data_IF_507908198708
#
_entry.id   IF_507908198708
#
_cell.length_a   1.000
_cell.length_b   1.000
_cell.length_c   1.000
_cell.angle_alpha   90.00
_cell.angle_beta   90.00
_cell.angle_gamma   90.00
#
_symmetry.space_group_name_H-M   'P 1'
#
loop_
_entity.id
_entity.type
_entity.pdbx_description
1 polymer ?
#
# COMPACT_ATOMS: atom_id res chain seq x y z
N UNK A 1 -19.08 47.89 -22.01
CA UNK A 1 -19.28 46.57 -22.68
C UNK A 1 -19.38 45.22 -21.71
N UNK A 2 -20.47 44.92 -21.66
CA UNK A 2 -20.82 43.55 -20.91
C UNK A 2 -20.11 42.62 -21.52
N UNK A 3 -19.22 41.64 -20.52
CA UNK A 3 -18.20 40.59 -21.22
C UNK A 3 -19.62 39.12 -21.15
N UNK A 4 -20.26 39.31 -22.02
CA UNK A 4 -20.91 38.20 -21.74
C UNK A 4 -20.14 36.33 -21.70
N UNK A 5 -20.24 36.37 -20.30
CA UNK A 5 -19.37 34.71 -19.64
C UNK A 5 -20.46 33.74 -20.27
N UNK A 6 -20.17 33.54 -21.78
CA UNK A 6 -21.30 32.31 -21.91
C UNK A 6 -20.63 31.14 -21.01
N UNK A 7 -21.92 30.94 -20.12
CA UNK A 7 -22.08 29.21 -19.44
C UNK A 7 -21.12 28.38 -19.79
N UNK A 8 -20.11 28.11 -20.05
CA UNK A 8 -19.99 26.57 -20.31
C UNK A 8 -20.26 25.90 -19.54
N UNK A 9 -21.52 24.94 -20.44
CA UNK A 9 -22.08 23.62 -20.13
C UNK A 9 -21.33 22.97 -18.76
N UNK A 10 -21.77 22.74 -17.68
CA UNK A 10 -20.51 21.88 -16.76
C UNK A 10 -20.61 20.66 -17.38
N UNK A 11 -20.21 19.89 -17.78
CA UNK A 11 -19.92 18.52 -18.64
C UNK A 11 -20.33 17.93 -17.32
N UNK A 12 -21.41 17.11 -17.25
CA UNK A 12 -22.19 16.22 -16.37
C UNK A 12 -20.59 15.33 -15.88
N UNK A 13 -20.19 15.92 -14.62
CA UNK A 13 -19.09 14.94 -14.55
C UNK A 13 -19.88 13.55 -13.84
N UNK A 14 -19.04 12.41 -14.78
CA UNK A 14 -19.27 11.16 -14.60
C UNK A 14 -19.41 10.93 -13.10
N UNK A 15 -21.00 9.64 -12.95
CA UNK A 15 -21.50 9.89 -11.32
C UNK A 15 -20.13 9.35 -10.27
N UNK A 16 -20.31 9.42 -9.65
CA UNK A 16 -18.87 9.50 -8.35
C UNK A 16 -18.94 8.11 -8.22
N UNK A 17 -19.93 7.25 -8.41
CA UNK A 17 -19.50 5.47 -7.84
C UNK A 17 -17.96 4.78 -8.37
N UNK A 18 -17.69 5.26 -9.96
CA UNK A 18 -16.42 5.10 -10.67
C UNK A 18 -15.65 5.51 -9.93
N UNK A 19 -15.51 6.68 -8.87
CA UNK A 19 -13.95 7.21 -7.47
C UNK A 19 -14.82 6.07 -6.49
N UNK A 20 -15.89 5.52 -6.04
CA UNK A 20 -16.45 5.10 -5.15
C UNK A 20 -15.63 3.60 -5.23
N UNK A 21 -16.13 2.85 -6.54
CA UNK A 21 -15.79 1.26 -6.57
C UNK A 21 -13.81 1.56 -6.62
N UNK A 22 -13.29 2.15 -7.39
CA UNK A 22 -11.86 2.34 -7.27
C UNK A 22 -11.79 2.14 -6.22
N UNK A 23 -11.94 3.01 -5.28
CA UNK A 23 -11.33 3.17 -3.76
C UNK A 23 -11.75 1.60 -3.19
N UNK A 24 -12.84 1.35 -3.18
CA UNK A 24 -13.45 -0.15 -2.35
C UNK A 24 -12.61 -1.41 -2.77
N UNK A 25 -12.28 -1.36 -4.24
CA UNK A 25 -11.79 -2.89 -4.68
C UNK A 25 -10.20 -2.00 -4.69
N UNK A 26 -9.81 -0.94 -4.37
CA UNK A 26 -8.16 -1.00 -4.44
C UNK A 26 -7.79 -0.56 -3.34
N UNK A 27 -8.45 -0.48 -2.06
CA UNK A 27 -8.01 -0.12 -0.70
C UNK A 27 -9.05 -0.52 0.25
N UNK A 28 -9.86 -1.27 0.15
CA UNK A 28 -11.10 -2.15 1.06
C UNK A 28 -11.23 -1.19 1.68
N UNK A 29 -12.02 -1.56 2.75
CA UNK A 29 -12.92 -0.51 3.88
C UNK A 29 -12.40 0.95 4.47
N UNK A 30 -10.82 1.18 4.27
CA UNK A 30 -10.65 2.56 3.76
C UNK A 30 -11.16 3.10 2.48
N UNK A 31 -11.07 2.36 1.18
CA UNK A 31 -12.05 3.17 0.35
C UNK A 31 -13.35 3.51 0.42
N UNK A 32 -13.75 3.02 0.85
CA UNK A 32 -15.22 3.47 1.55
C UNK A 32 -15.24 4.44 2.62
N UNK A 33 -14.70 4.27 3.90
CA UNK A 33 -14.46 5.55 4.61
C UNK A 33 -13.80 6.82 4.22
N UNK A 34 -12.92 6.89 2.77
CA UNK A 34 -12.50 8.07 2.50
C UNK A 34 -13.63 8.33 1.20
N UNK A 35 -14.55 7.43 1.02
CA UNK A 35 -15.71 7.59 0.23
C UNK A 35 -16.78 8.61 0.66
N UNK A 36 -16.81 9.01 1.89
CA UNK A 36 -17.50 9.63 3.12
C UNK A 36 -18.52 11.18 1.55
N UNK A 37 -19.57 11.36 2.13
CA UNK A 37 -20.12 12.45 0.77
C UNK A 37 -19.32 14.02 1.02
N UNK A 38 -19.05 14.20 2.68
CA UNK A 38 -18.30 15.44 3.41
C UNK A 38 -17.25 15.49 2.61
N UNK A 39 -15.87 14.34 2.54
CA UNK A 39 -14.80 14.54 2.03
C UNK A 39 -14.52 14.53 0.53
N UNK A 40 -15.89 13.73 -0.54
CA UNK A 40 -15.82 13.84 -1.62
C UNK A 40 -15.70 15.50 -2.07
N UNK A 41 -17.31 15.84 -1.52
CA UNK A 41 -17.39 17.55 -1.74
C UNK A 41 -16.22 18.25 -1.46
N UNK A 42 -15.60 18.11 -0.31
CA UNK A 42 -14.42 18.84 0.07
C UNK A 42 -13.38 18.62 -1.25
N UNK A 43 -12.67 17.25 -1.96
CA UNK A 43 -11.73 16.80 -2.48
C UNK A 43 -12.35 17.51 -3.93
N UNK A 44 -13.56 17.77 -4.16
CA UNK A 44 -13.90 18.26 -5.62
C UNK A 44 -14.15 19.22 -6.02
N UNK A 45 -14.08 19.95 -4.68
CA UNK A 45 -14.16 21.73 -4.73
C UNK A 45 -12.69 22.20 -4.59
N UNK A 46 -12.04 21.38 -4.17
CA UNK A 46 -10.07 21.44 -4.05
C UNK A 46 -9.16 20.95 -4.98
N UNK A 47 -10.06 20.01 -5.74
CA UNK A 47 -9.65 19.51 -7.44
C UNK A 47 -9.96 21.03 -8.30
N UNK A 48 -11.42 21.59 -8.39
CA UNK A 48 -11.35 22.66 -9.11
C UNK A 48 -11.30 23.84 -9.27
N UNK A 49 -10.70 24.52 -7.62
CA UNK A 49 -9.68 25.72 -6.99
C UNK A 49 -8.47 25.00 -7.06
N UNK A 50 -7.73 23.73 -7.47
CA UNK A 50 -6.27 23.68 -7.45
C UNK A 50 -5.57 22.70 -8.20
N UNK A 51 -4.85 23.40 -9.35
CA UNK A 51 -4.29 22.44 -10.00
C UNK A 51 -3.33 21.59 -9.76
N UNK A 52 -2.68 21.57 -8.39
CA UNK A 52 -1.80 20.70 -7.95
C UNK A 52 -2.82 19.33 -7.26
N UNK A 53 -3.73 19.65 -6.21
CA UNK A 53 -4.53 18.99 -5.97
C UNK A 53 -5.18 17.83 -6.81
N UNK A 54 -5.59 18.32 -8.09
CA UNK A 54 -6.36 17.61 -9.36
C UNK A 54 -5.05 16.90 -9.81
N UNK A 55 -4.06 17.47 -10.17
CA UNK A 55 -2.77 16.23 -10.51
C UNK A 55 -2.61 15.17 -9.42
N UNK A 56 -2.21 15.24 -8.25
CA UNK A 56 -2.35 14.47 -7.22
C UNK A 56 -3.84 13.67 -7.26
N UNK A 57 -4.71 14.16 -7.02
CA UNK A 57 -6.14 13.15 -7.56
C UNK A 57 -5.72 12.34 -8.83
N UNK A 58 -5.35 12.57 -9.99
CA UNK A 58 -5.59 11.86 -11.32
C UNK A 58 -4.09 10.78 -11.07
N UNK A 59 -3.22 10.83 -10.10
CA UNK A 59 -2.34 9.99 -9.88
C UNK A 59 -2.63 9.29 -8.99
N UNK A 60 -3.79 9.42 -8.07
CA UNK A 60 -4.34 8.76 -6.88
C UNK A 60 -4.99 7.73 -7.54
N UNK A 61 -5.95 8.11 -8.71
CA UNK A 61 -7.17 7.40 -9.22
C UNK A 61 -5.99 6.80 -10.55
N UNK A 62 -4.78 6.51 -10.92
CA UNK A 62 -4.31 6.02 -11.71
C UNK A 62 -3.45 4.72 -11.09
N UNK A 63 -3.18 4.65 -9.88
CA UNK A 63 -2.67 3.89 -9.58
C UNK A 63 -3.92 2.70 -8.87
N UNK A 64 -5.31 3.47 -8.28
CA UNK A 64 -6.38 2.35 -8.33
C UNK A 64 -6.66 2.03 -9.45
N UNK A 65 -6.37 2.62 -10.37
CA UNK A 65 -7.24 1.73 -11.84
C UNK A 65 -6.31 0.74 -12.05
N UNK A 66 -4.53 0.78 -11.74
CA UNK A 66 -3.37 -0.12 -11.88
C UNK A 66 -3.71 -1.50 -11.04
N UNK A 67 -4.03 -1.83 -9.88
CA UNK A 67 -4.53 -2.20 -8.82
C UNK A 67 -5.58 -2.88 -8.62
N UNK A 68 -6.49 -2.46 -9.03
CA UNK A 68 -8.19 -3.00 -9.80
C UNK A 68 -7.83 -3.79 -11.00
N UNK A 69 -7.04 -3.39 -12.06
CA UNK A 69 -7.24 -4.07 -13.28
C UNK A 69 -5.73 -5.57 -13.31
N UNK A 70 -4.57 -4.77 -12.25
CA UNK A 70 -4.16 -6.16 -11.66
C UNK A 70 -5.16 -7.29 -11.12
N UNK A 71 -5.90 -7.01 -10.10
CA UNK A 71 -6.73 -7.47 -9.03
C UNK A 71 -7.63 -9.02 -10.37
N UNK A 72 -8.49 -7.79 -11.20
CA UNK A 72 -9.03 -8.26 -12.30
C UNK A 72 -8.15 -9.27 -12.95
N UNK A 73 -6.94 -9.39 -13.56
CA UNK A 73 -6.21 -10.24 -14.22
C UNK A 73 -6.42 -11.06 -13.07
N UNK A 74 -5.83 -10.87 -12.21
CA UNK A 74 -5.55 -12.10 -11.24
C UNK A 74 -6.78 -13.09 -11.37
N UNK A 75 -8.26 -12.35 -10.67
CA UNK A 75 -8.99 -13.27 -10.78
C UNK A 75 -9.00 -13.96 -12.55
N UNK A 76 -9.04 -13.34 -13.56
CA UNK A 76 -9.13 -14.03 -14.24
C UNK A 76 -8.46 -15.12 -14.56
N UNK A 77 -6.73 -15.14 -14.56
CA UNK A 77 -5.75 -16.05 -14.61
C UNK A 77 -6.41 -17.23 -13.26
N UNK A 78 -7.25 -16.93 -12.41
CA UNK A 78 -7.53 -17.85 -11.35
C UNK A 78 -8.73 -18.95 -11.50
N UNK A 79 -9.55 -18.15 -12.59
CA UNK A 79 -10.95 -18.92 -13.25
C UNK A 79 -10.09 -19.75 -13.65
N UNK A 80 -9.15 -19.28 -15.15
CA UNK A 80 -8.74 -20.12 -16.14
C UNK A 80 -8.35 -21.72 -15.59
N UNK A 81 -7.23 -21.20 -14.21
CA UNK A 81 -6.66 -22.28 -13.52
C UNK A 81 -7.12 -23.52 -12.71
N UNK A 82 -8.21 -22.83 -12.24
CA UNK A 82 -9.52 -23.01 -11.63
C UNK A 82 -10.57 -24.44 -12.30
N UNK A 83 -10.65 -24.12 -13.34
CA UNK A 83 -11.32 -24.86 -14.56
C UNK A 83 -10.50 -26.41 -14.51
N UNK A 84 -9.38 -26.38 -14.04
CA UNK A 84 -7.98 -27.38 -14.72
C UNK A 84 -7.49 -27.55 -13.47
N UNK A 85 -7.56 -27.36 -11.77
CA UNK A 85 -6.02 -27.83 -11.55
C UNK A 85 -5.92 -29.19 -11.19
N UNK A 86 -4.63 -29.51 -11.77
CA UNK A 86 -4.40 -30.98 -11.54
C UNK A 86 -4.44 -31.74 -10.17
N UNK A 87 -5.49 -32.86 -9.74
CA UNK A 87 -5.27 -33.17 -8.39
C UNK A 87 -3.83 -33.74 -8.72
N UNK A 88 -3.01 -33.25 -7.70
CA UNK A 88 -1.68 -34.03 -7.31
C UNK A 88 -2.03 -35.22 -7.00
N UNK A 89 -0.95 -36.28 -7.54
CA UNK A 89 -0.45 -37.91 -7.00
C UNK A 89 -0.47 -37.52 -5.25
N UNK A 90 -0.86 -38.17 -4.36
CA UNK A 90 -0.34 -38.19 -3.22
C UNK A 90 0.53 -38.78 -2.78
N UNK A 91 1.84 -38.03 -2.02
CA UNK A 91 3.04 -38.83 -1.71
C UNK A 91 3.17 -39.99 -1.50
N UNK A 92 3.79 -40.83 -2.21
CA UNK A 92 4.37 -42.60 -2.45
C UNK A 92 4.13 -43.10 -1.18
N UNK A 93 3.98 -42.44 0.05
CA UNK A 93 3.80 -42.74 1.51
C UNK A 93 2.01 -43.03 2.35
N UNK A 94 1.70 -42.07 1.09
CA UNK A 94 0.25 -41.97 1.73
C UNK A 94 -0.52 -42.61 0.93
N UNK A 95 -1.67 -43.20 2.03
CA UNK A 95 -2.82 -43.95 1.29
C UNK A 95 -4.00 -42.74 0.78
N UNK A 96 -4.49 -43.11 -0.57
CA UNK A 96 -5.68 -42.45 -1.37
C UNK A 96 -6.77 -41.76 -0.50
N UNK A 97 -6.93 -42.86 0.79
CA UNK A 97 -8.05 -42.42 1.91
C UNK A 97 -7.44 -41.29 2.84
N UNK A 98 -5.95 -41.74 3.09
CA UNK A 98 -5.34 -40.82 3.79
C UNK A 98 -5.65 -39.35 2.80
N UNK A 99 -5.02 -39.38 2.04
CA UNK A 99 -4.78 -38.07 1.28
C UNK A 99 -6.15 -36.91 0.84
N UNK A 100 -7.29 -37.80 0.33
CA UNK A 100 -8.65 -37.69 0.23
C UNK A 100 -9.33 -36.64 1.21
N UNK A 101 -9.78 -37.55 2.86
CA UNK A 101 -9.53 -36.49 3.73
C UNK A 101 -8.91 -35.68 4.19
N UNK A 102 -7.84 -35.37 3.74
CA UNK A 102 -7.20 -33.56 3.60
C UNK A 102 -7.44 -32.98 2.50
N UNK A 103 -8.20 -33.69 1.14
CA UNK A 103 -8.19 -32.83 0.44
C UNK A 103 -9.86 -32.52 0.43
N UNK A 104 -10.69 -32.72 1.20
CA UNK A 104 -11.82 -33.09 1.24
C UNK A 104 -11.99 -31.44 2.05
N UNK A 105 -12.71 -30.22 1.37
CA UNK A 105 -13.02 -29.34 2.44
C UNK A 105 -13.68 -29.65 3.78
N UNK A 106 -13.01 -29.44 4.95
CA UNK A 106 -13.99 -28.95 6.30
C UNK A 106 -15.48 -27.85 5.58
N UNK A 107 -16.29 -28.52 6.11
CA UNK A 107 -17.80 -27.51 5.55
C UNK A 107 -17.33 -26.10 6.27
N UNK A 108 -16.37 -25.25 6.04
CA UNK A 108 -16.35 -24.60 6.94
C UNK A 108 -16.64 -22.89 5.89
N UNK A 109 -17.70 -22.08 5.69
CA UNK A 109 -18.09 -21.27 5.26
C UNK A 109 -16.89 -19.90 4.90
N UNK A 110 -16.09 -19.87 6.14
CA UNK A 110 -14.76 -19.10 6.14
C UNK A 110 -13.58 -19.30 4.76
N UNK A 111 -13.53 -20.75 4.41
CA UNK A 111 -13.07 -20.83 3.34
C UNK A 111 -12.97 -20.15 2.13
N UNK A 112 -14.39 -20.56 1.34
CA UNK A 112 -14.81 -19.87 -0.11
C UNK A 112 -14.86 -18.40 0.29
N UNK A 113 -15.38 -17.67 1.92
CA UNK A 113 -14.95 -16.54 2.02
C UNK A 113 -13.85 -15.77 1.65
N UNK A 114 -12.70 -16.24 2.10
CA UNK A 114 -11.49 -15.84 2.29
C UNK A 114 -10.71 -15.90 0.81
N UNK A 115 -10.98 -17.03 -0.12
CA UNK A 115 -10.78 -17.46 -1.20
C UNK A 115 -11.02 -16.21 -2.55
N UNK A 116 -12.47 -16.06 -2.17
CA UNK A 116 -13.22 -14.49 -3.16
C UNK A 116 -11.97 -13.50 -2.77
N UNK A 117 -12.10 -12.98 -1.11
CA UNK A 117 -11.35 -11.65 -1.02
C UNK A 117 -10.02 -11.47 -1.80
N UNK A 118 -9.55 -12.94 -1.84
CA UNK A 118 -7.77 -12.74 -2.08
C UNK A 118 -7.73 -13.30 -3.71
N UNK A 119 -8.62 -13.54 -4.38
CA UNK A 119 -8.71 -13.95 -5.40
C UNK A 119 -7.54 -13.56 -6.72
N UNK A 120 -7.82 -12.05 -6.65
CA UNK A 120 -6.75 -11.55 -7.47
C UNK A 120 -5.25 -11.48 -7.22
N UNK A 121 -5.26 -11.82 -5.85
CA UNK A 121 -3.55 -12.05 -5.32
C UNK A 121 -3.13 -13.34 -5.39
N UNK A 122 -3.88 -14.29 -5.32
CA UNK A 122 -3.75 -15.84 -6.03
C UNK A 122 -3.87 -15.53 -7.00
N UNK A 123 -4.60 -15.78 -7.85
CA UNK A 123 -4.54 -15.98 -9.68
C UNK A 123 -3.13 -14.88 -10.30
N UNK A 124 -2.76 -13.96 -9.44
CA UNK A 124 -1.25 -13.17 -9.78
C UNK A 124 -0.26 -14.43 -9.46
N UNK A 125 -0.14 -14.95 -8.19
CA UNK A 125 0.54 -15.34 -7.83
C UNK A 125 0.47 -16.95 -8.92
N UNK A 126 -0.42 -17.55 -8.91
CA UNK A 126 -0.69 -18.39 -9.86
C UNK A 126 0.16 -18.18 -11.09
N UNK A 127 0.00 -17.11 -12.03
CA UNK A 127 0.28 -16.82 -13.30
C UNK A 127 1.72 -16.54 -13.83
N UNK A 128 2.38 -16.26 -11.83
CA UNK A 128 3.91 -15.73 -11.94
C UNK A 128 4.21 -17.26 -12.32
N UNK A 129 3.79 -17.95 -10.76
CA UNK A 129 4.56 -19.28 -11.27
C UNK A 129 4.23 -20.16 -12.31
N UNK A 130 3.33 -19.90 -13.01
CA UNK A 130 3.19 -20.60 -14.42
C UNK A 130 3.91 -20.30 -15.18
N UNK A 131 4.21 -18.87 -15.45
CA UNK A 131 5.44 -18.44 -16.27
C UNK A 131 6.74 -18.35 -16.36
N UNK A 132 6.75 -19.56 -14.47
CA UNK A 132 7.99 -19.57 -14.31
C UNK A 132 8.31 -21.47 -14.69
N UNK A 133 7.00 -21.55 -15.07
CA UNK A 133 7.26 -23.23 -15.50
C UNK A 133 7.04 -24.16 -13.90
N UNK A 134 6.37 -23.28 -12.99
CA UNK A 134 5.49 -24.11 -11.75
C UNK A 134 4.22 -24.75 -11.82
N UNK A 135 4.58 -26.10 -11.45
CA UNK A 135 3.47 -26.54 -11.04
C UNK A 135 2.72 -26.64 -9.97
N UNK A 136 1.24 -26.61 -10.25
CA UNK A 136 0.56 -26.22 -9.13
C UNK A 136 -0.84 -27.95 -8.56
N UNK A 137 -1.09 -27.70 -7.47
CA UNK A 137 -1.93 -28.87 -6.92
C UNK A 137 -2.74 -28.06 -6.37
N UNK A 138 -3.79 -28.79 -5.69
CA UNK A 138 -4.72 -28.77 -4.97
C UNK A 138 -4.00 -29.62 -3.87
N UNK A 139 -3.92 -29.41 -2.77
CA UNK A 139 -3.27 -30.22 -1.61
C UNK A 139 -3.98 -30.26 -0.14
N UNK A 140 -4.77 -29.27 -0.20
CA UNK A 140 -4.99 -29.25 1.54
C UNK A 140 -6.52 -28.55 1.72
N UNK A 141 -6.89 -29.33 2.75
CA UNK A 141 -8.08 -28.95 3.01
C UNK A 141 -8.80 -27.45 3.27
N UNK A 142 -7.71 -26.94 3.41
CA UNK A 142 -7.96 -25.21 4.01
C UNK A 142 -8.42 -24.33 2.55
N UNK A 143 -8.19 -25.17 1.75
CA UNK A 143 -8.30 -24.17 0.09
C UNK A 143 -6.85 -23.65 -0.33
N UNK A 144 -5.48 -23.85 0.48
CA UNK A 144 -4.18 -23.12 -0.04
C UNK A 144 -3.87 -24.03 -1.32
N UNK A 145 -3.68 -23.55 -2.20
CA UNK A 145 -3.18 -23.73 -3.49
C UNK A 145 -2.02 -23.92 -3.40
N UNK A 146 -0.98 -24.98 -3.56
CA UNK A 146 0.48 -25.33 -3.41
C UNK A 146 1.00 -25.39 -4.95
N UNK A 147 1.77 -24.24 -4.97
CA UNK A 147 2.82 -24.03 -6.42
C UNK A 147 4.19 -24.34 -6.06
N UNK A 148 4.73 -25.46 -6.74
CA UNK A 148 6.02 -25.55 -6.94
C UNK A 148 7.02 -24.88 -8.18
N UNK A 149 7.89 -24.49 -7.70
CA UNK A 149 8.82 -23.76 -8.98
C UNK A 149 10.23 -24.09 -8.38
N UNK A 150 11.20 -24.01 -8.97
CA UNK A 150 12.76 -23.69 -9.39
C UNK A 150 13.33 -23.22 -8.46
N UNK A 151 12.39 -21.38 -8.68
CA UNK A 151 13.05 -19.73 -8.14
C UNK A 151 12.09 -19.16 -7.89
N UNK A 152 11.86 -17.99 -7.65
CA UNK A 152 11.09 -17.14 -7.97
C UNK A 152 10.00 -16.57 -6.34
N UNK A 153 10.67 -17.63 -5.70
CA UNK A 153 9.51 -17.37 -4.02
C UNK A 153 10.71 -16.91 -3.03
N UNK A 154 10.54 -16.41 -2.12
CA UNK A 154 11.80 -15.69 -1.01
C UNK A 154 11.78 -16.99 0.59
N UNK A 155 12.71 -17.21 0.51
CA UNK A 155 13.22 -18.54 1.65
C UNK A 155 12.85 -19.63 1.33
N UNK A 156 12.21 -20.06 2.09
CA UNK A 156 11.18 -21.79 1.64
C UNK A 156 9.81 -21.71 1.76
N UNK A 157 9.57 -20.33 1.45
CA UNK A 157 8.30 -20.52 0.30
C UNK A 157 7.43 -19.03 0.77
N UNK A 158 6.34 -18.63 -0.14
CA UNK A 158 5.85 -17.47 0.11
C UNK A 158 4.24 -17.20 -0.33
N UNK A 159 3.34 -17.18 0.76
CA UNK A 159 1.86 -16.98 0.40
C UNK A 159 1.23 -15.81 -0.47
N UNK A 160 0.87 -16.18 -1.37
CA UNK A 160 0.01 -14.67 -1.40
C UNK A 160 -1.41 -14.86 -2.00
N UNK A 161 -2.33 -14.28 -1.19
CA UNK A 161 -3.58 -14.66 -1.41
C UNK A 161 -3.61 -16.20 -0.37
N UNK A 162 -4.33 -17.29 -1.04
CA UNK A 162 -4.38 -18.39 -1.30
C UNK A 162 -3.48 -19.22 -1.68
N UNK A 163 -2.53 -18.44 -2.01
CA UNK A 163 -1.59 -19.47 -3.17
C UNK A 163 -0.16 -19.54 -2.60
N UNK A 164 0.14 -20.40 -2.17
CA UNK A 164 1.38 -21.29 -1.44
C UNK A 164 2.58 -21.42 -2.97
N UNK A 165 3.61 -20.42 -2.79
CA UNK A 165 4.70 -20.68 -3.54
C UNK A 165 6.14 -21.13 -3.09
N UNK A 166 6.66 -22.59 -3.26
CA UNK A 166 7.50 -23.36 -2.64
C UNK A 166 8.71 -23.62 -3.76
N UNK A 167 9.91 -24.30 -3.37
CA UNK A 167 10.56 -24.99 -3.84
C UNK A 167 10.17 -26.42 -4.45
N UNK A 168 11.05 -27.01 -5.55
CA UNK A 168 10.67 -28.16 -6.01
C UNK A 168 11.24 -28.88 -5.71
N UNK A 169 12.50 -28.68 -4.78
CA UNK A 169 13.26 -29.22 -3.66
C UNK A 169 13.18 -29.50 -1.96
N UNK A 170 13.45 -30.38 -0.62
CA UNK A 170 13.15 -31.96 -1.78
C UNK A 170 11.90 -32.28 -1.51
N UNK A 171 11.36 -33.40 -2.31
CA UNK A 171 10.16 -33.82 -2.37
C UNK A 171 9.63 -34.03 -0.58
N UNK A 172 9.10 -33.21 -0.25
CA UNK A 172 8.52 -33.48 1.09
C UNK A 172 7.81 -34.45 1.15
N UNK A 173 7.46 -35.07 2.37
CA UNK A 173 6.25 -36.32 2.22
C UNK A 173 5.27 -35.16 3.13
N UNK A 174 4.20 -36.28 2.74
CA UNK A 174 2.82 -35.29 3.21
C UNK A 174 2.93 -34.99 4.81
N UNK A 175 3.12 -35.59 6.01
CA UNK A 175 3.39 -35.40 6.79
C UNK A 175 4.05 -34.22 7.20
N UNK A 176 5.54 -33.85 6.35
CA UNK A 176 6.26 -32.86 6.56
C UNK A 176 5.43 -31.53 6.10
N UNK A 177 4.24 -31.56 4.92
CA UNK A 177 3.86 -30.66 4.75
C UNK A 177 2.85 -30.43 5.31
N UNK A 178 1.83 -31.20 5.99
CA UNK A 178 0.53 -30.53 6.76
C UNK A 178 0.91 -29.25 7.99
N UNK A 179 2.26 -29.47 8.67
CA UNK A 179 1.98 -28.23 9.21
C UNK A 179 1.92 -27.07 8.46
N UNK A 180 3.43 -26.99 7.62
CA UNK A 180 3.91 -25.83 6.72
C UNK A 180 2.16 -25.16 6.65
N UNK A 181 1.38 -26.14 5.65
CA UNK A 181 0.39 -25.98 4.99
C UNK A 181 -0.76 -25.39 5.94
N UNK A 182 -0.79 -25.94 7.30
CA UNK A 182 -1.27 -25.19 8.73
C UNK A 182 -0.96 -23.69 8.63
N UNK A 183 0.58 -23.54 8.34
CA UNK A 183 0.59 -22.24 8.76
C UNK A 183 0.51 -21.53 7.88
N UNK A 184 0.70 -21.40 6.53
CA UNK A 184 0.36 -20.88 5.40
C UNK A 184 -1.18 -20.85 5.24
N UNK A 185 -1.94 -21.17 5.73
CA UNK A 185 -3.59 -21.32 6.02
C UNK A 185 -3.77 -19.78 6.95
N UNK A 186 -3.05 -19.50 7.93
CA UNK A 186 -3.11 -18.44 8.70
C UNK A 186 -2.59 -16.95 7.65
N UNK A 187 -1.83 -17.45 7.15
CA UNK A 187 -1.15 -16.33 5.83
C UNK A 187 -2.68 -16.28 5.50
N UNK A 188 -3.05 -16.88 4.92
CA UNK A 188 -4.22 -16.67 4.13
C UNK A 188 -5.29 -15.86 4.67
N UNK A 189 -5.58 -16.27 5.22
CA UNK A 189 -6.59 -15.80 6.50
C UNK A 189 -6.16 -13.87 6.67
N UNK A 190 -4.78 -13.66 6.88
CA UNK A 190 -4.16 -12.46 7.19
C UNK A 190 -3.88 -11.80 6.03
N UNK A 191 -4.13 -12.30 4.94
CA UNK A 191 -4.25 -12.19 3.32
C UNK A 191 -5.75 -11.41 3.18
N UNK A 192 -6.77 -12.29 3.52
CA UNK A 192 -8.13 -12.12 3.32
C UNK A 192 -8.75 -10.70 4.24
N UNK A 193 -7.95 -10.79 5.80
CA UNK A 193 -8.23 -9.68 6.59
C UNK A 193 -7.94 -8.10 5.60
N UNK A 194 -6.58 -8.17 5.94
CA UNK A 194 -5.65 -6.98 5.19
C UNK A 194 -6.21 -6.42 3.86
N UNK A 195 -6.61 -7.94 3.03
CA UNK A 195 -7.16 -6.97 1.57
C UNK A 195 -8.81 -6.51 2.07
N UNK A 196 -9.53 -6.99 2.82
CA UNK A 196 -10.64 -6.55 3.47
C UNK A 196 -10.74 -5.03 4.23
N UNK A 197 -9.40 -4.61 5.10
CA UNK A 197 -9.41 -3.57 5.25
C UNK A 197 -8.89 -2.39 4.72
N UNK A 198 -7.28 -3.23 3.36
CA UNK A 198 -6.57 -1.86 3.19
C UNK A 198 -6.76 -2.40 1.38
N UNK A 199 -7.37 -3.05 0.84
CA UNK A 199 -6.97 -3.71 -0.39
C UNK A 199 -5.76 -4.26 -0.91
N UNK A 200 -5.62 -4.90 -2.04
CA UNK A 200 -4.91 -6.15 -2.45
C UNK A 200 -3.08 -5.76 -1.96
N UNK A 201 -2.63 -4.61 -1.33
CA UNK A 201 -1.41 -4.27 -1.29
C UNK A 201 -1.09 -4.37 0.63
N UNK A 202 -2.23 -3.91 1.29
CA UNK A 202 -2.36 -4.01 2.84
C UNK A 202 -1.61 -4.92 3.46
N UNK A 203 -1.63 -6.41 3.24
CA UNK A 203 -0.69 -7.38 4.03
C UNK A 203 0.64 -7.13 3.37
N UNK A 204 0.89 -7.25 2.36
CA UNK A 204 2.39 -7.01 1.96
C UNK A 204 3.10 -6.32 2.36
N UNK A 205 2.36 -4.78 2.66
CA UNK A 205 3.08 -4.15 3.34
C UNK A 205 3.07 -3.76 4.53
N UNK A 206 1.89 -4.47 5.50
CA UNK A 206 2.16 -4.75 6.92
C UNK A 206 3.00 -5.23 7.53
N UNK A 207 3.52 -6.63 6.52
CA UNK A 207 4.12 -7.13 7.25
C UNK A 207 5.21 -7.39 6.74
N UNK A 208 5.90 -6.39 5.56
CA UNK A 208 6.80 -5.90 5.57
C UNK A 208 7.49 -4.51 5.97
N UNK A 209 6.61 -3.89 6.61
CA UNK A 209 6.78 -2.61 7.93
C UNK A 209 7.43 -3.69 9.05
N UNK A 210 6.66 -4.48 9.52
CA UNK A 210 6.58 -5.78 10.45
C UNK A 210 7.95 -6.41 10.54
N UNK A 211 8.61 -6.76 9.65
CA UNK A 211 9.59 -7.72 9.12
C UNK A 211 11.12 -6.84 8.80
N UNK A 212 10.62 -5.14 8.79
CA UNK A 212 11.94 -4.57 8.90
C UNK A 212 12.30 -4.47 10.69
N UNK A 213 11.26 -4.47 11.20
CA UNK A 213 11.31 -4.11 12.98
C UNK A 213 11.29 -5.46 13.84
N UNK A 214 10.81 -6.71 13.54
CA UNK A 214 11.01 -7.80 13.60
C UNK A 214 11.19 -9.05 12.63
N UNK A 215 12.40 -8.76 12.32
CA UNK A 215 12.55 -10.20 11.27
C UNK A 215 12.32 -11.66 11.81
N UNK A 216 11.93 -12.38 10.40
CA UNK A 216 11.79 -13.99 10.97
C UNK A 216 11.09 -14.13 11.92
N UNK A 217 11.28 -15.16 12.62
CA UNK A 217 10.55 -15.43 13.77
C UNK A 217 9.97 -14.10 15.26
N UNK A 218 10.40 -13.47 14.76
CA UNK A 218 10.45 -11.98 15.60
C UNK A 218 9.44 -11.22 14.85
N UNK A 219 8.60 -11.80 13.87
CA UNK A 219 7.80 -11.49 12.58
C UNK A 219 6.30 -11.52 13.24
N UNK A 220 5.34 -10.66 13.75
CA UNK A 220 3.76 -10.33 14.44
C UNK A 220 3.08 -11.60 13.55
N UNK A 221 3.26 -11.17 12.09
CA UNK A 221 1.99 -12.33 11.28
C UNK A 221 2.66 -13.62 11.35
N UNK A 222 4.27 -13.88 11.29
CA UNK A 222 4.45 -15.06 11.15
C UNK A 222 4.31 -16.22 12.99
N UNK A 223 4.57 -15.41 13.62
CA UNK A 223 4.01 -15.66 15.23
C UNK A 223 2.58 -16.29 15.02
N UNK A 224 1.37 -15.30 14.81
CA UNK A 224 0.47 -15.43 14.57
C UNK A 224 0.09 -16.84 13.77
N UNK A 225 0.74 -16.94 12.35
CA UNK A 225 0.92 -18.29 11.50
C UNK A 225 1.37 -19.13 12.01
N UNK A 226 1.87 -19.33 13.92
CA UNK A 226 2.70 -20.30 14.33
C UNK A 226 3.87 -20.79 13.73
N UNK A 227 4.63 -20.78 14.50
CA UNK A 227 6.09 -20.81 14.33
C UNK A 227 6.72 -22.27 13.78
N UNK A 228 6.41 -22.94 14.99
CA UNK A 228 6.57 -24.71 14.87
C UNK A 228 5.92 -25.00 13.40
N UNK A 229 4.92 -24.65 13.59
CA UNK A 229 4.11 -25.37 11.87
C UNK A 229 4.81 -24.18 10.84
N UNK A 230 5.33 -23.37 10.93
CA UNK A 230 6.31 -23.02 9.64
C UNK A 230 8.07 -23.34 9.56
N UNK A 231 8.25 -24.11 10.38
CA UNK A 231 9.27 -24.97 10.86
C UNK A 231 10.81 -23.69 11.32
N UNK A 232 9.85 -22.94 11.89
CA UNK A 232 11.35 -21.82 13.04
C UNK A 232 11.10 -22.32 14.06
N UNK A 233 12.21 -21.93 14.80
CA UNK A 233 12.73 -22.59 16.05
C UNK A 233 12.60 -21.13 16.65
N UNK A 234 11.73 -21.23 17.99
CA UNK A 234 11.09 -20.32 18.92
C UNK A 234 12.54 -19.42 19.19
N UNK A 235 12.54 -17.63 19.04
CA UNK A 235 13.54 -17.79 19.62
C UNK A 235 13.65 -17.37 20.99
N UNK A 236 15.13 -17.71 21.78
CA UNK A 236 15.57 -17.59 22.64
C UNK A 236 16.00 -15.95 23.16
N UNK A 237 15.91 -15.36 22.45
CA UNK A 237 16.37 -13.89 22.96
C UNK A 237 15.64 -12.73 22.71
N UNK A 238 15.42 -11.65 23.44
CA UNK A 238 14.18 -10.77 23.13
C UNK A 238 14.20 -10.19 21.53
N UNK A 239 13.14 -9.62 21.23
CA UNK A 239 13.28 -9.50 20.08
C UNK A 239 14.10 -7.86 19.91
N UNK A 240 14.72 -7.78 18.56
CA UNK A 240 15.52 -6.83 18.36
C UNK A 240 14.73 -5.29 17.88
N UNK A 241 13.30 -5.49 18.17
CA UNK A 241 12.09 -4.98 17.55
C UNK A 241 12.90 -3.04 18.39
N UNK A 242 12.55 -3.39 19.65
CA UNK A 242 12.96 -1.90 20.49
C UNK A 242 14.13 -1.31 19.80
N UNK A 243 15.20 -1.62 19.49
CA UNK A 243 16.58 -1.09 19.09
C UNK A 243 16.50 -0.92 17.92
N UNK A 244 15.73 -1.31 16.54
CA UNK A 244 15.64 -1.38 15.70
C UNK A 244 14.50 0.29 15.29
N UNK A 245 13.30 -0.23 16.21
CA UNK A 245 11.89 1.15 16.13
C UNK A 245 13.51 2.04 16.60
N UNK A 246 13.78 2.34 17.57
CA UNK A 246 14.74 3.54 17.83
C UNK A 246 15.42 4.25 16.71
N UNK A 247 16.31 3.47 16.19
CA UNK A 247 16.90 3.88 14.89
C UNK A 247 15.94 3.83 13.59
N UNK A 248 15.32 3.56 13.38
CA UNK A 248 14.59 3.62 12.46
C UNK A 248 13.54 4.96 12.92
N UNK A 249 13.40 4.95 13.93
CA UNK A 249 12.62 6.55 14.87
C UNK A 249 13.36 7.49 14.70
N UNK A 250 15.22 7.60 14.62
CA UNK A 250 15.61 8.26 14.54
C UNK A 250 16.41 9.02 13.57
N UNK A 251 16.32 8.24 12.52
CA UNK A 251 16.47 8.09 10.66
C UNK A 251 14.95 8.85 10.22
N UNK A 252 14.01 8.28 10.67
CA UNK A 252 13.28 9.20 10.14
C UNK A 252 12.73 10.47 10.60
N UNK A 253 12.93 10.27 12.04
CA UNK A 253 13.07 12.06 12.28
C UNK A 253 14.05 12.93 11.82
N UNK A 254 15.43 12.17 11.44
CA UNK A 254 16.57 12.94 11.04
C UNK A 254 16.09 13.41 9.27
N UNK A 255 15.33 12.16 8.42
CA UNK A 255 15.13 12.48 6.93
C UNK A 255 13.93 13.76 7.25
N UNK A 256 13.34 13.77 7.80
CA UNK A 256 11.62 14.56 7.76
C UNK A 256 12.29 15.80 8.60
N UNK A 257 13.60 16.20 9.46
CA UNK A 257 13.33 17.09 9.79
C UNK A 257 14.66 17.97 8.31
N UNK A 258 15.73 16.47 8.00
CA UNK A 258 16.45 17.00 6.38
C UNK A 258 15.45 17.32 5.05
N UNK A 259 14.53 16.59 4.98
CA UNK A 259 13.55 16.87 3.89
C UNK A 259 13.02 18.10 4.39
N UNK A 260 12.56 18.54 5.58
CA UNK A 260 11.78 20.07 6.21
C UNK A 260 12.69 21.38 5.43
N UNK A 261 14.18 20.70 6.38
CA UNK A 261 15.21 22.08 6.36
C UNK A 261 15.53 21.89 4.69
N UNK A 262 15.44 21.25 3.95
CA UNK A 262 16.28 21.16 2.50
C UNK A 262 15.46 22.06 1.99
N UNK A 263 13.71 21.78 1.79
CA UNK A 263 12.96 22.26 1.02
C UNK A 263 12.72 23.81 1.61
N UNK A 264 13.17 23.98 3.26
CA UNK A 264 12.76 25.21 3.18
C UNK A 264 14.11 26.17 2.84
N UNK A 265 15.18 25.47 2.86
CA UNK A 265 16.72 26.20 2.41
C UNK A 265 16.13 26.28 1.13
N UNK A 266 16.35 25.22 0.15
CA UNK A 266 16.03 25.62 -1.81
C UNK A 266 14.12 26.46 -1.58
N UNK A 267 13.57 26.86 -0.83
CA UNK A 267 12.59 27.79 -1.17
C UNK A 267 13.44 29.50 -0.61
N UNK A 268 13.97 29.25 0.19
CA UNK A 268 14.65 30.46 0.67
C UNK A 268 15.95 30.77 -0.25
N UNK A 269 16.69 30.01 -0.64
CA UNK A 269 17.53 30.36 -1.73
C UNK A 269 16.73 30.64 -3.23
N UNK A 270 15.74 30.23 -3.48
CA UNK A 270 15.31 30.49 -4.77
C UNK A 270 14.50 31.76 -4.57
N UNK A 271 14.27 32.33 -3.18
CA UNK A 271 13.53 33.63 -3.17
C UNK A 271 14.44 35.10 -2.88
N UNK A 272 15.75 34.69 -2.26
CA UNK A 272 16.92 34.95 -2.42
C UNK A 272 17.43 35.62 -3.68
N UNK A 273 17.78 34.59 -4.37
CA UNK A 273 17.95 34.72 -5.85
C UNK A 273 17.11 35.70 -7.09
N UNK A 274 15.97 35.49 -6.90
CA UNK A 274 14.80 36.07 -7.21
C UNK A 274 14.85 37.40 -6.95
N UNK A 275 14.76 37.65 -5.86
CA UNK A 275 14.68 39.09 -4.90
C UNK A 275 16.68 39.66 -5.44
N UNK A 276 17.61 39.13 -5.56
CA UNK A 276 18.52 39.68 -5.99
C UNK A 276 18.62 39.71 -7.35
N UNK A 277 17.55 39.41 -8.14
CA UNK A 277 17.48 39.61 -9.83
C UNK A 277 16.78 40.39 -10.22
N UNK A 278 15.61 41.40 -9.56
CA UNK A 278 14.66 41.63 -9.72
C UNK A 278 14.92 43.14 -8.87
N UNK A 279 14.62 44.43 -9.58
CA UNK A 279 14.88 45.77 -8.90
C UNK A 279 13.07 45.97 -8.33
N UNK A 280 11.87 45.10 -9.32
CA UNK A 280 10.76 45.02 -8.81
C UNK A 280 10.63 44.33 -7.53
N UNK A 281 9.65 44.50 -6.93
CA UNK A 281 8.53 43.44 -6.34
C UNK A 281 8.37 42.58 -6.98
N UNK A 282 8.48 40.74 -6.46
CA UNK A 282 8.10 40.26 -7.22
C UNK A 282 5.91 40.07 -6.94
N UNK A 283 5.59 39.76 -8.45
CA UNK A 283 4.38 40.37 -8.94
C UNK A 283 3.01 39.44 -8.09
N UNK A 284 3.70 38.61 -7.47
CA UNK A 284 3.29 38.15 -6.50
C UNK A 284 2.77 38.78 -5.08
N UNK A 285 3.31 39.61 -4.49
CA UNK A 285 3.49 40.73 -3.68
C UNK A 285 2.43 41.43 -4.06
N UNK A 286 1.51 41.75 -5.24
CA UNK A 286 0.16 42.42 -5.05
C UNK A 286 -1.09 41.34 -4.89
N UNK A 287 -0.75 40.10 -5.08
CA UNK A 287 -1.75 39.09 -4.93
C UNK A 287 -1.37 38.63 -2.96
N UNK A 288 -0.98 38.97 -2.34
CA UNK A 288 -0.88 38.41 -0.95
C UNK A 288 -0.72 39.86 0.09
N UNK A 289 -1.72 39.37 0.51
CA UNK A 289 -1.98 40.39 1.99
C UNK A 289 -0.53 40.11 3.27
N UNK A 290 -0.16 41.65 3.66
CA UNK A 290 0.81 41.35 4.56
C UNK A 290 0.91 40.94 5.20
N UNK A 291 1.73 39.81 6.13
CA UNK A 291 1.58 39.10 7.28
C UNK A 291 2.02 40.11 8.39
N UNK A 292 1.63 40.19 9.28
CA UNK A 292 1.93 40.73 10.51
C UNK A 292 2.89 40.07 11.63
N UNK A 293 3.87 40.49 11.81
CA UNK A 293 5.02 39.38 12.25
C UNK A 293 3.98 39.32 13.56
N UNK A 294 3.38 37.87 13.92
CA UNK A 294 3.34 36.97 15.36
C UNK A 294 4.37 37.62 16.55
N UNK A 295 4.32 37.53 17.78
CA UNK A 295 5.16 37.37 18.64
C UNK A 295 6.52 36.66 18.43
N UNK A 296 6.54 35.10 17.80
CA UNK A 296 7.42 34.35 17.77
C UNK A 296 8.18 34.94 16.68
N UNK A 297 8.00 35.57 15.29
CA UNK A 297 8.72 36.38 14.10
C UNK A 297 9.55 37.68 14.75
N UNK A 298 8.83 37.95 15.96
CA UNK A 298 9.39 39.69 16.64
C UNK A 298 10.59 39.16 17.13
N UNK A 299 10.61 38.24 17.88
CA UNK A 299 11.95 37.90 19.15
C UNK A 299 12.75 37.16 17.84
N UNK A 300 12.82 36.43 16.84
CA UNK A 300 13.63 35.75 15.68
C UNK A 300 14.20 37.75 15.06
N UNK A 301 13.42 38.25 14.92
CA UNK A 301 14.39 39.46 13.86
C UNK A 301 15.80 40.27 14.92
N UNK A 302 14.79 40.48 16.44
CA UNK A 302 15.92 40.65 17.00
C UNK A 302 17.56 40.01 16.91
N UNK A 303 16.86 38.80 17.05
CA UNK A 303 18.50 37.64 16.80
C UNK A 303 19.12 37.55 15.22
N UNK A 304 17.86 37.69 14.26
CA UNK A 304 19.03 37.84 12.64
C UNK A 304 16.99 38.01 11.80
N UNK A 305 17.14 39.22 11.86
CA UNK A 305 16.21 40.20 10.25
C UNK A 305 15.75 39.34 9.04
N UNK A 306 17.30 39.29 9.32
CA UNK A 306 17.37 37.83 7.86
C UNK A 306 16.56 36.88 7.50
N UNK A 307 16.35 36.16 8.75
CA UNK A 307 15.75 34.62 8.93
C UNK A 307 14.48 35.28 9.05
N UNK A 308 13.92 36.17 9.94
CA UNK A 308 12.45 37.00 10.44
C UNK A 308 11.61 37.23 9.25
N UNK A 309 12.59 38.02 7.73
CA UNK A 309 12.03 38.35 7.05
C UNK A 309 12.04 36.86 6.16
N UNK A 310 12.75 36.22 6.01
CA UNK A 310 12.47 34.91 5.38
C UNK A 310 11.00 33.74 5.56
N UNK A 311 10.94 33.99 6.77
CA UNK A 311 10.11 33.60 7.69
C UNK A 311 8.60 34.18 7.34
N UNK A 312 8.78 35.35 7.60
CA UNK A 312 7.26 36.07 6.86
C UNK A 312 7.25 36.24 5.38
N UNK A 313 8.27 35.95 4.50
CA UNK A 313 7.89 35.93 2.88
C UNK A 313 7.99 34.59 2.65
N UNK A 314 8.17 33.42 3.89
CA UNK A 314 7.44 32.09 3.63
C UNK A 314 6.06 31.85 3.91
N UNK A 315 5.76 32.75 4.77
CA UNK A 315 3.95 32.82 5.55
C UNK A 315 3.34 33.83 3.88
N UNK A 316 3.70 34.50 3.54
CA UNK A 316 3.25 35.00 2.34
C UNK A 316 3.04 34.40 0.98
N UNK A 317 4.24 33.63 1.00
CA UNK A 317 3.77 32.75 -0.02
C UNK A 317 3.01 31.41 0.46
N UNK A 318 2.69 30.81 1.23
CA UNK A 318 2.21 30.15 1.77
C UNK A 318 0.61 30.46 1.45
N UNK A 319 -0.12 31.87 1.34
CA UNK A 319 -0.90 32.63 0.76
C UNK A 319 -1.11 31.83 -0.53
N UNK A 320 -0.08 31.90 -1.42
CA UNK A 320 -0.26 31.66 -3.09
C UNK A 320 -0.46 29.74 -2.92
N UNK A 321 -0.26 29.48 -1.87
CA UNK A 321 -0.21 28.14 -1.88
C UNK A 321 -1.70 27.59 -1.55
N UNK A 322 -2.17 26.46 -2.41
CA UNK A 322 -3.10 25.39 -1.56
C UNK A 322 -2.66 25.23 -0.36
N UNK A 323 -3.53 25.14 0.59
CA UNK A 323 -3.11 24.56 2.12
C UNK A 323 -3.06 23.05 2.20
N UNK A 324 -3.49 22.55 1.10
CA UNK A 324 -3.84 21.22 1.74
C UNK A 324 -2.60 20.55 0.47
N UNK A 325 -2.30 21.01 -0.61
CA UNK A 325 -1.04 20.21 -1.10
C UNK A 325 0.10 21.46 -2.02
N UNK A 326 0.04 22.76 -0.98
CA UNK A 326 1.31 23.31 -1.14
C UNK A 326 1.81 23.43 -2.71
N UNK A 327 1.23 23.51 -3.68
CA UNK A 327 1.20 24.35 -5.06
C UNK A 327 1.02 25.65 -4.81
N UNK A 328 2.00 26.18 -5.89
CA UNK A 328 1.42 27.39 -5.86
C UNK A 328 0.81 27.60 -7.29
N UNK A 329 -0.29 28.90 -6.95
CA UNK A 329 -1.28 28.79 -8.40
C UNK A 329 -0.36 29.76 -9.61
N UNK A 330 -0.46 29.19 -10.60
CA UNK A 330 -0.02 30.15 -11.08
C UNK A 330 -1.71 30.10 -12.33
#
# INVERSE_FOLDING_TARGET
>A
MASDRVAVPSRTESPGWVEVVLRVLGTGLLGLWWSRPSAMRYRRRRRSECAGCAHRYHRVMRVLIVLVWLQMVGIVALLAYGARPPTCQPPSLSSYNGATRYVTPTHDWVIPVRQVITAGNSGLALAYGKALGGQFCDYVPNGTLLGRMKDGFARGGTTYGHTYLTSLEPQLVYSDMAPVMRHESRHTDQWALFTLLGGPVAFPLAYGVDDVFAPGPYNNFERDAGLADGGYVLPDTPSPTTTRLIVAGALFAIFFFERHRVRRQVRLAKLLVHRLRIAEPPWWYAHTEPVTPGPAIGVVRRVSPAVADAMTEHRRLQQLGCPDCGAIGY
#
